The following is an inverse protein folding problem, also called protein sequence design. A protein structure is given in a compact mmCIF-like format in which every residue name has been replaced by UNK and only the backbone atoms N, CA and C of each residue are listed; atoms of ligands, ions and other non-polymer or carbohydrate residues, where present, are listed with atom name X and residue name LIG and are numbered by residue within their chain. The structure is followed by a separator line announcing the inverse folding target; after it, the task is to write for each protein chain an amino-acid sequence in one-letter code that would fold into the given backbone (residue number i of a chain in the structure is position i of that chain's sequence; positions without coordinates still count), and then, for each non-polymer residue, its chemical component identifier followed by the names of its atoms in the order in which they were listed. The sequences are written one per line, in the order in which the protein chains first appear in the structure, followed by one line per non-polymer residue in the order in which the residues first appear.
data_IF_002164076649
#
_entry.id   IF_002164076649
#
_cell.length_a   1.000
_cell.length_b   1.000
_cell.length_c   1.000
_cell.angle_alpha   90.00
_cell.angle_beta   90.00
_cell.angle_gamma   90.00
#
_symmetry.space_group_name_H-M   'P 1'
#
loop_
_entity.id
_entity.type
_entity.pdbx_description
1 polymer ?
#
# COMPACT_ATOMS: atom_id res chain seq x y z
N UNK A 1 10.34 19.58 5.34
CA UNK A 1 9.90 18.76 6.40
C UNK A 1 10.70 17.45 6.60
N UNK A 2 11.00 16.96 5.27
CA UNK A 2 11.87 15.66 5.79
C UNK A 2 13.21 15.41 6.38
N UNK A 3 14.31 16.36 6.34
CA UNK A 3 15.29 16.61 7.14
C UNK A 3 15.66 17.05 8.23
N UNK A 4 13.95 17.80 8.68
CA UNK A 4 13.76 17.91 10.25
C UNK A 4 13.62 16.34 11.19
N UNK A 5 12.78 15.77 10.26
CA UNK A 5 12.05 14.94 11.06
C UNK A 5 13.37 13.65 10.72
N UNK A 6 14.25 13.38 9.81
CA UNK A 6 15.40 13.00 9.56
C UNK A 6 16.34 13.14 10.96
N UNK A 7 16.70 14.29 11.16
CA UNK A 7 17.75 14.93 12.49
C UNK A 7 17.02 14.04 13.22
N UNK A 8 15.73 14.44 13.89
CA UNK A 8 14.98 13.79 14.55
C UNK A 8 14.87 12.52 15.57
N UNK A 9 14.96 11.25 14.46
CA UNK A 9 14.80 10.36 13.91
C UNK A 9 16.48 9.73 14.43
N UNK A 10 17.36 10.22 13.90
CA UNK A 10 18.80 10.13 13.85
C UNK A 10 19.32 10.40 15.33
N UNK A 11 18.56 11.68 16.40
CA UNK A 11 18.90 11.91 17.13
C UNK A 11 18.12 10.91 18.60
N UNK A 12 16.80 10.68 17.81
CA UNK A 12 16.25 9.48 19.02
C UNK A 12 16.95 8.88 19.42
N UNK A 13 17.52 7.96 17.80
CA UNK A 13 17.73 6.24 18.03
C UNK A 13 19.43 6.50 17.73
N UNK A 14 20.27 7.44 18.23
CA UNK A 14 21.68 7.21 17.83
C UNK A 14 22.04 6.56 16.38
N UNK A 15 21.29 7.21 15.41
CA UNK A 15 21.78 6.95 13.88
C UNK A 15 22.37 8.11 13.26
N UNK A 16 22.89 7.52 12.06
CA UNK A 16 23.79 8.97 11.04
C UNK A 16 23.05 8.44 9.56
N UNK A 17 23.57 9.33 9.16
CA UNK A 17 23.10 9.14 7.36
C UNK A 17 21.85 9.58 7.30
N UNK A 18 21.30 9.21 6.10
CA UNK A 18 19.62 9.35 5.29
C UNK A 18 18.98 8.32 5.62
N UNK A 19 17.80 9.01 6.07
CA UNK A 19 16.38 8.01 6.37
C UNK A 19 15.83 8.16 5.25
N UNK A 20 15.99 8.73 4.20
CA UNK A 20 14.83 8.41 3.12
C UNK A 20 15.86 7.89 1.85
N UNK A 21 15.01 7.43 0.54
CA UNK A 21 15.60 7.51 -1.11
C UNK A 21 15.90 8.90 -1.35
N UNK A 22 17.16 9.09 -1.50
CA UNK A 22 16.85 10.14 -2.88
C UNK A 22 16.66 11.01 -3.60
N UNK A 23 16.11 10.02 -4.13
CA UNK A 23 14.96 10.27 -5.52
C UNK A 23 13.81 8.97 -5.04
N UNK A 24 12.77 9.44 -5.06
CA UNK A 24 11.51 8.84 -4.85
C UNK A 24 11.28 7.84 -6.27
N UNK A 25 10.82 7.14 -6.63
CA UNK A 25 10.10 6.71 -7.81
C UNK A 25 8.80 7.49 -7.89
N UNK A 26 8.17 7.78 -8.61
CA UNK A 26 6.71 8.00 -8.85
C UNK A 26 6.39 8.09 -10.60
N UNK A 27 5.37 7.00 -10.57
CA UNK A 27 5.04 6.58 -11.80
C UNK A 27 3.61 7.17 -12.20
N UNK A 28 3.46 8.02 -13.24
CA UNK A 28 1.99 8.48 -13.85
C UNK A 28 0.92 7.72 -13.76
N UNK A 29 0.15 7.40 -12.75
CA UNK A 29 -1.03 6.48 -13.32
C UNK A 29 -1.87 7.30 -14.72
N UNK A 30 -2.20 6.37 -15.39
CA UNK A 30 -3.09 6.75 -16.88
C UNK A 30 -4.14 5.52 -16.92
N UNK A 31 -3.64 4.30 -16.50
CA UNK A 31 -4.39 3.53 -17.31
C UNK A 31 -5.38 2.84 -15.73
N UNK A 32 -6.55 2.52 -15.37
CA UNK A 32 -7.58 1.96 -14.68
C UNK A 32 -6.99 0.59 -14.00
N UNK A 33 -7.02 -0.04 -15.31
CA UNK A 33 -6.60 -1.65 -14.82
C UNK A 33 -4.73 -1.83 -13.68
N UNK A 34 -4.01 -0.65 -14.50
CA UNK A 34 -3.08 -0.07 -13.38
C UNK A 34 -3.46 0.08 -11.95
N UNK A 35 -4.52 0.72 -11.40
CA UNK A 35 -4.30 1.55 -10.94
C UNK A 35 -5.34 0.56 -9.64
N UNK A 36 -6.15 -0.64 -9.99
CA UNK A 36 -6.61 -1.62 -9.35
C UNK A 36 -5.44 -2.65 -9.00
N UNK A 37 -4.71 -2.69 -9.86
CA UNK A 37 -4.09 -3.77 -9.71
C UNK A 37 -2.71 -3.15 -8.53
N UNK A 38 -2.99 -1.84 -8.38
CA UNK A 38 -1.73 -1.10 -7.43
C UNK A 38 -2.18 -1.35 -6.10
N UNK A 39 -3.56 -1.13 -6.37
CA UNK A 39 -4.57 -1.21 -4.95
C UNK A 39 -4.36 -2.50 -4.38
N UNK A 40 -4.49 -3.46 -5.17
CA UNK A 40 -4.29 -5.13 -4.53
C UNK A 40 -2.93 -5.14 -4.28
N UNK A 41 -2.15 -4.79 -5.00
CA UNK A 41 -0.75 -5.01 -4.52
C UNK A 41 -0.05 -4.51 -3.03
N UNK A 42 -0.90 -3.15 -2.98
CA UNK A 42 -0.64 -2.33 -1.28
C UNK A 42 -1.50 -2.72 -0.70
N UNK A 43 -2.05 -3.32 -0.57
CA UNK A 43 -3.39 -3.92 0.15
C UNK A 43 -3.10 -5.56 0.34
N UNK A 44 -2.42 -6.11 0.09
CA UNK A 44 -1.40 -7.60 0.02
C UNK A 44 -0.33 -7.53 -0.16
N UNK A 45 0.37 -6.53 0.16
CA UNK A 45 2.30 -6.29 -0.01
C UNK A 45 2.86 -7.58 1.79
N UNK A 46 2.23 -7.22 2.04
CA UNK A 46 2.28 -7.57 3.40
C UNK A 46 2.88 -9.33 3.70
N UNK A 47 1.36 -9.86 2.95
CA UNK A 47 1.66 -11.12 2.73
C UNK A 47 2.35 -11.70 1.41
N UNK A 48 3.06 -10.86 0.48
CA UNK A 48 3.25 -10.93 -0.61
C UNK A 48 4.95 -11.20 -0.06
N UNK A 49 5.37 -10.41 0.31
CA UNK A 49 6.56 -10.06 0.78
C UNK A 49 6.85 -11.02 2.50
N UNK A 50 6.10 -12.12 2.67
CA UNK A 50 6.09 -12.70 3.99
C UNK A 50 6.39 -12.13 5.31
N UNK A 51 5.87 -10.84 5.32
CA UNK A 51 5.99 -10.32 6.24
C UNK A 51 4.86 -10.32 7.58
N UNK A 52 3.77 -10.62 7.15
CA UNK A 52 2.16 -11.10 8.02
C UNK A 52 1.11 -11.46 6.81
N UNK A 53 0.31 -12.10 7.58
CA UNK A 53 -1.17 -11.74 6.96
C UNK A 53 -1.77 -10.50 6.20
N UNK A 54 -1.85 -10.05 5.25
CA UNK A 54 -2.45 -8.62 4.85
C UNK A 54 -3.70 -8.65 5.68
N UNK A 55 -4.66 -9.44 6.26
CA UNK A 55 -6.15 -9.51 6.69
C UNK A 55 -5.98 -8.79 7.99
N UNK A 56 -4.90 -8.97 8.73
CA UNK A 56 -4.44 -8.77 10.21
C UNK A 56 -3.15 -7.72 10.10
N UNK A 57 -2.63 -7.72 9.33
CA UNK A 57 -1.39 -6.75 9.07
C UNK A 57 -1.94 -5.09 8.89
N UNK A 58 -2.00 -4.49 10.41
CA UNK A 58 -2.32 -3.43 10.51
C UNK A 58 -2.02 -1.96 10.24
N UNK A 59 -0.37 -2.47 9.54
CA UNK A 59 -0.09 -0.85 8.32
C UNK A 59 -0.69 -1.02 7.17
N UNK A 60 -1.82 -1.43 6.93
CA UNK A 60 -1.99 -1.32 5.22
C UNK A 60 -3.66 -0.55 5.42
N UNK A 61 -3.98 -0.08 4.79
CA UNK A 61 -6.03 0.56 4.66
C UNK A 61 -6.35 -0.52 4.91
N UNK A 62 -6.43 -2.21 4.44
CA UNK A 62 -7.33 -3.23 4.40
C UNK A 62 -8.45 -3.11 5.39
N UNK A 63 -8.38 -3.18 6.52
CA UNK A 63 -8.57 -3.41 7.57
C UNK A 63 -9.97 -2.04 7.42
N UNK A 64 -9.22 -0.54 7.37
CA UNK A 64 -10.53 0.53 7.39
C UNK A 64 -11.12 0.50 5.82
N UNK A 65 -10.59 -0.09 4.92
CA UNK A 65 -11.48 -0.48 3.51
C UNK A 65 -13.03 -1.31 3.89
N UNK A 66 -12.53 -1.96 4.40
CA UNK A 66 -13.79 -3.45 4.99
C UNK A 66 -14.78 -3.25 6.12
N UNK A 67 -14.18 -2.46 7.40
CA UNK A 67 -14.72 -1.67 8.15
C UNK A 67 -15.97 -0.55 8.02
N UNK A 68 -16.96 -0.58 8.81
CA UNK A 68 -17.80 0.33 8.82
C UNK A 68 -17.07 1.82 9.88
N UNK A 69 -16.32 1.49 10.30
CA UNK A 69 -15.82 2.64 11.06
C UNK A 69 -15.56 4.32 10.42
N UNK A 70 -15.54 5.25 10.67
CA UNK A 70 -15.06 6.18 10.30
C UNK A 70 -13.97 6.09 9.79
N UNK A 71 -13.15 6.43 8.86
CA UNK A 71 -12.02 6.97 7.87
C UNK A 71 -11.65 8.24 6.88
N UNK A 72 -10.52 8.68 7.15
CA UNK A 72 -9.95 9.40 6.05
C UNK A 72 -9.84 9.30 4.69
N UNK A 73 -10.37 7.73 4.39
CA UNK A 73 -9.60 7.19 3.28
C UNK A 73 -11.53 7.31 2.35
N UNK A 74 -11.42 7.80 1.08
CA UNK A 74 -12.39 8.10 0.43
C UNK A 74 -12.91 6.49 0.08
N UNK A 75 -13.56 5.59 1.10
CA UNK A 75 -13.71 4.22 0.97
C UNK A 75 -14.90 3.76 -0.06
N UNK A 76 -16.05 4.31 -0.21
CA UNK A 76 -16.94 4.23 -1.26
C UNK A 76 -16.43 4.61 -3.03
N UNK A 77 -16.02 5.31 -2.58
CA UNK A 77 -14.85 5.73 -4.09
C UNK A 77 -13.96 4.40 -4.31
N UNK A 78 -13.32 3.98 -3.65
CA UNK A 78 -12.38 2.82 -3.56
C UNK A 78 -13.17 1.31 -3.86
N UNK A 79 -13.90 1.25 -2.77
CA UNK A 79 -14.75 -0.16 -3.10
C UNK A 79 -15.61 0.00 -4.45
N UNK A 80 -16.75 1.06 -4.84
CA UNK A 80 -16.94 1.06 -5.83
C UNK A 80 -16.04 0.46 -7.06
N UNK A 81 -15.17 0.55 -7.54
CA UNK A 81 -13.90 0.32 -7.98
C UNK A 81 -13.72 -1.76 -8.44
N UNK A 82 -14.75 -1.61 -7.15
CA UNK A 82 -14.40 -3.18 -6.71
C UNK A 82 -15.92 -3.71 -7.15
N UNK A 83 -16.48 -3.39 -7.25
CA UNK A 83 -18.91 -3.53 -7.13
C UNK A 83 -18.76 -3.04 -5.76
N UNK A 84 -18.46 -4.31 -5.04
CA UNK A 84 -18.49 -4.04 -3.26
C UNK A 84 -17.64 -4.70 -2.34
N UNK A 85 -17.67 -4.37 -1.01
CA UNK A 85 -16.63 -5.39 -0.01
C UNK A 85 -16.41 -6.68 -0.15
N UNK A 86 -17.24 -7.34 -0.52
CA UNK A 86 -16.96 -8.71 -0.87
C UNK A 86 -16.57 -9.35 -2.00
N UNK A 87 -16.35 -8.74 -2.96
CA UNK A 87 -15.73 -8.77 -4.49
C UNK A 87 -14.39 -8.06 -3.98
N UNK A 88 -14.11 -6.84 -3.58
CA UNK A 88 -12.77 -6.46 -3.07
C UNK A 88 -12.11 -7.45 -2.00
N UNK A 89 -12.68 -8.34 -1.16
CA UNK A 89 -11.93 -9.21 -0.57
C UNK A 89 -11.60 -10.41 -1.17
N UNK A 90 -12.31 -10.93 -2.12
CA UNK A 90 -12.56 -11.91 -3.08
C UNK A 90 -10.81 -11.99 -3.87
N UNK A 91 -11.31 -10.73 -4.74
CA UNK A 91 -10.07 -10.09 -5.23
C UNK A 91 -9.24 -10.33 -4.70
N UNK A 92 -8.57 -9.66 -3.34
CA UNK A 92 -7.19 -9.49 -2.87
C UNK A 92 -6.88 -10.61 -2.29
N UNK A 93 -7.82 -11.96 -2.00
CA UNK A 93 -7.65 -13.10 -2.16
C UNK A 93 -7.24 -13.99 -3.02
N UNK A 94 -7.95 -14.37 -4.41
CA UNK A 94 -7.49 -14.31 -5.28
C UNK A 94 -6.07 -14.49 -6.13
N UNK A 95 -5.68 -13.20 -5.65
CA UNK A 95 -4.25 -12.96 -5.71
C UNK A 95 -3.85 -13.28 -7.69
N UNK A 96 -4.59 -12.86 -8.46
CA UNK A 96 -4.47 -13.10 -9.35
C UNK A 96 -3.22 -11.95 -10.30
N UNK A 97 -2.30 -11.20 -9.07
CA UNK A 97 -1.12 -10.33 -9.84
C UNK A 97 -0.78 -10.91 -10.32
N UNK A 98 -0.60 -10.10 -11.67
CA UNK A 98 0.37 -10.36 -12.66
C UNK A 98 1.48 -9.20 -12.48
N UNK A 99 2.79 -9.74 -11.41
CA UNK A 99 3.76 -9.24 -10.81
C UNK A 99 4.65 -8.72 -11.79
N UNK A 100 4.24 -8.98 -12.90
CA UNK A 100 5.51 -8.34 -13.73
C UNK A 100 4.93 -6.61 -13.96
N UNK A 101 3.60 -6.30 -13.77
CA UNK A 101 3.05 -5.48 -14.40
C UNK A 101 3.56 -4.01 -13.06
N UNK A 102 3.86 -4.49 -12.00
CA UNK A 102 4.47 -4.11 -10.60
C UNK A 102 5.83 -3.97 -10.34
N UNK A 103 6.38 -4.79 -10.82
CA UNK A 103 7.76 -5.07 -10.65
C UNK A 103 8.63 -3.51 -10.81
N UNK A 104 8.38 -2.48 -11.44
CA UNK A 104 8.53 -1.24 -11.37
C UNK A 104 8.78 -0.44 -10.18
N UNK A 105 7.92 -0.78 -9.51
CA UNK A 105 7.30 -0.02 -8.26
C UNK A 105 7.87 -1.09 -6.99
N UNK A 106 8.03 -2.00 -7.11
CA UNK A 106 8.41 -3.03 -6.34
C UNK A 106 10.13 -2.73 -6.03
N UNK A 107 10.73 -2.92 -4.22
CA UNK A 107 12.02 -2.08 -4.30
C UNK A 107 12.95 -3.73 -4.39
N UNK A 108 12.35 -4.93 -5.00
CA UNK A 108 13.61 -5.74 -5.20
C UNK A 108 13.80 -5.50 -6.58
#
# INVERSE_FOLDING_TARGET
MLNAYTKAINKRYNRKGSLFQEHLKRIKISEEEYFLNLIIYVNTNASHHQIDDFRTYKYSSYAALISQKETLLKRDEVIQFFDDVDNFKYVLKSKNINVDVIQEISLE
#
